data_IF_370081646005
#
_entry.id   IF_370081646005
#
_cell.length_a   1.000
_cell.length_b   1.000
_cell.length_c   1.000
_cell.angle_alpha   90.00
_cell.angle_beta   90.00
_cell.angle_gamma   90.00
#
_symmetry.space_group_name_H-M   'P 1'
#
loop_
_entity.id
_entity.type
_entity.pdbx_description
1 polymer ?
#
# COMPACT_ATOMS: atom_id res chain seq x y z
N UNK A 1 -6.27 -0.52 8.93
CA UNK A 1 -7.34 0.53 9.27
C UNK A 1 -7.76 0.81 7.60
N UNK A 2 -8.66 0.77 6.99
CA UNK A 2 -9.27 1.20 5.19
C UNK A 2 -9.26 2.86 5.37
N UNK A 3 -9.00 2.36 3.82
CA UNK A 3 -8.72 4.09 3.32
C UNK A 3 -9.87 3.75 1.69
N UNK A 4 -11.21 3.80 1.86
CA UNK A 4 -11.96 4.36 1.15
C UNK A 4 -12.08 5.58 0.46
N UNK A 5 -11.08 5.94 -0.15
CA UNK A 5 -10.76 7.15 -1.40
C UNK A 5 -12.57 7.60 -1.82
N UNK A 6 -12.73 8.50 -2.27
CA UNK A 6 -14.00 9.01 -3.08
C UNK A 6 -13.46 9.07 -4.35
N UNK A 7 -14.29 8.04 -4.97
CA UNK A 7 -14.88 8.43 -6.71
C UNK A 7 -16.19 8.37 -6.83
N UNK A 8 -16.22 9.25 -8.17
CA UNK A 8 -17.45 10.06 -8.45
C UNK A 8 -17.44 10.03 -9.88
N UNK A 9 -18.38 9.53 -10.52
CA UNK A 9 -19.10 9.76 -11.59
C UNK A 9 -19.09 11.31 -12.07
N UNK A 10 -18.54 11.90 -13.05
CA UNK A 10 -19.25 13.26 -13.26
C UNK A 10 -19.64 13.58 -15.62
N UNK A 11 -19.86 12.37 -15.79
CA UNK A 11 -20.52 12.63 -17.19
C UNK A 11 -19.41 11.22 -18.23
N UNK A 12 -20.48 11.10 -19.48
CA UNK A 12 -19.87 10.09 -20.14
C UNK A 12 -18.52 9.88 -19.54
N UNK A 13 -18.15 8.50 -19.40
CA UNK A 13 -16.55 8.58 -19.30
C UNK A 13 -15.81 9.36 -18.61
N UNK A 14 -16.26 9.80 -17.64
CA UNK A 14 -15.69 11.29 -17.50
C UNK A 14 -16.08 11.18 -15.58
N UNK A 15 -14.83 11.40 -14.71
CA UNK A 15 -15.06 11.27 -13.26
C UNK A 15 -14.13 11.72 -12.46
N UNK A 16 -13.79 11.70 -11.18
CA UNK A 16 -12.60 12.60 -10.36
C UNK A 16 -12.51 10.71 -9.08
N UNK A 17 -11.30 10.92 -8.70
CA UNK A 17 -10.83 10.08 -8.05
C UNK A 17 -9.78 11.13 -6.89
N UNK A 18 -10.26 11.01 -5.53
CA UNK A 18 -9.73 11.19 -5.17
C UNK A 18 -8.11 10.87 -4.40
N UNK A 19 -6.90 11.88 -4.84
CA UNK A 19 -5.36 11.35 -4.36
C UNK A 19 -5.44 11.18 -2.90
N UNK A 20 -4.77 9.70 -2.68
CA UNK A 20 -4.43 9.41 -1.49
C UNK A 20 -2.89 9.90 -1.46
N UNK A 21 -2.58 11.01 -1.17
CA UNK A 21 -1.38 11.86 -0.65
C UNK A 21 -0.28 10.53 0.72
N UNK A 22 1.03 10.52 -0.06
CA UNK A 22 2.19 9.71 1.01
C UNK A 22 1.40 8.30 0.30
N UNK A 23 1.60 8.21 -0.40
CA UNK A 23 1.17 6.42 -0.58
C UNK A 23 1.92 5.89 -1.73
N UNK A 24 2.59 4.76 -2.02
CA UNK A 24 2.97 4.28 -3.40
C UNK A 24 2.68 3.12 -3.90
N UNK A 25 2.55 2.57 -4.76
CA UNK A 25 2.68 1.08 -5.58
C UNK A 25 3.09 -0.03 -4.45
N UNK A 26 2.58 -0.88 -4.76
CA UNK A 26 3.87 -2.00 -4.16
C UNK A 26 4.50 -2.42 -4.87
N UNK A 27 4.25 -2.48 -6.64
CA UNK A 27 5.31 -2.71 -7.66
C UNK A 27 6.16 -1.63 -7.40
N UNK A 28 6.13 0.02 -7.39
CA UNK A 28 7.46 0.97 -7.58
C UNK A 28 8.11 0.72 -6.03
N UNK A 29 7.59 0.51 -5.05
CA UNK A 29 8.09 0.17 -3.91
C UNK A 29 9.57 -1.38 -4.02
N UNK A 30 8.59 -2.13 -4.48
CA UNK A 30 9.49 -3.37 -5.19
C UNK A 30 10.88 -3.22 -6.20
N UNK A 31 10.31 -2.36 -7.00
CA UNK A 31 11.55 -1.75 -8.26
C UNK A 31 12.14 -0.63 -7.45
N UNK A 32 11.88 -0.08 -6.76
CA UNK A 32 13.29 1.05 -6.20
C UNK A 32 14.00 0.85 -5.35
N UNK A 33 14.95 -0.49 -5.05
CA UNK A 33 15.62 -0.69 -4.11
C UNK A 33 17.07 -1.39 -4.82
N UNK A 34 16.56 -0.96 -6.27
CA UNK A 34 18.32 -1.85 -7.21
C UNK A 34 19.63 -0.69 -6.62
N UNK A 35 19.06 1.24 -6.25
CA UNK A 35 20.34 1.11 -6.21
C UNK A 35 20.58 1.78 -4.38
N UNK A 36 20.08 1.29 -3.75
CA UNK A 36 20.16 1.38 -2.67
C UNK A 36 20.76 0.86 -1.66
N UNK A 37 21.93 0.61 -1.35
CA UNK A 37 23.23 0.78 -0.99
C UNK A 37 23.51 -0.64 0.21
N UNK A 38 22.22 -1.63 0.18
CA UNK A 38 22.50 -2.88 1.37
C UNK A 38 21.71 -3.75 0.64
N UNK A 39 21.22 -5.02 0.09
CA UNK A 39 21.62 -6.28 0.59
C UNK A 39 20.08 -6.58 -0.01
N UNK A 40 18.89 -6.53 -0.76
CA UNK A 40 17.96 -7.31 -1.07
C UNK A 40 18.16 -8.33 -1.82
N UNK A 41 18.91 -9.49 -0.35
CA UNK A 41 19.44 -10.95 -0.35
C UNK A 41 17.98 -11.44 -0.77
N UNK A 42 16.62 -10.68 -0.40
CA UNK A 42 15.06 -11.61 -1.15
C UNK A 42 14.49 -9.98 -1.23
N UNK A 43 13.67 -10.10 -2.38
CA UNK A 43 12.54 -9.22 -2.77
C UNK A 43 11.50 -9.09 -1.66
N UNK A 44 11.05 -10.05 -0.85
CA UNK A 44 10.18 -10.21 0.82
C UNK A 44 10.73 -9.13 1.75
N UNK A 45 11.77 -8.43 1.65
CA UNK A 45 11.93 -7.21 2.52
C UNK A 45 11.98 -5.83 2.32
N UNK A 46 12.15 -5.71 0.92
CA UNK A 46 11.73 -4.73 0.00
C UNK A 46 10.37 -3.59 0.77
N UNK A 47 9.57 -4.05 1.34
CA UNK A 47 8.39 -3.26 1.80
C UNK A 47 8.31 -3.04 3.18
N UNK A 48 9.07 -4.16 4.21
CA UNK A 48 9.29 -3.81 5.46
C UNK A 48 10.80 -3.01 5.42
N UNK A 49 11.58 -2.73 4.83
CA UNK A 49 12.36 -1.69 4.52
C UNK A 49 12.12 -0.63 4.17
N UNK A 50 10.76 -0.75 3.73
CA UNK A 50 10.01 1.15 3.10
C UNK A 50 9.39 1.24 4.17
N UNK A 51 8.52 0.92 4.97
CA UNK A 51 7.99 1.21 6.49
C UNK A 51 8.89 1.64 7.01
N UNK A 52 9.98 0.77 7.35
CA UNK A 52 11.17 1.59 8.48
C UNK A 52 11.92 2.53 7.62
N UNK A 53 11.78 2.77 6.23
CA UNK A 53 12.26 4.16 6.18
C UNK A 53 11.27 5.46 6.33
N UNK A 54 10.28 5.09 6.34
CA UNK A 54 9.55 5.63 6.49
C UNK A 54 8.75 6.19 8.08
N UNK A 55 8.97 4.86 8.88
CA UNK A 55 8.51 5.14 10.34
C UNK A 55 10.01 4.88 11.20
N UNK A 56 10.82 5.45 11.81
CA UNK A 56 12.14 5.21 12.26
C UNK A 56 11.63 5.18 13.89
N UNK A 57 12.54 4.18 14.83
CA UNK A 57 12.30 3.92 16.26
C UNK A 57 11.03 3.44 16.17
N UNK A 58 10.12 3.37 17.01
CA UNK A 58 8.99 2.90 17.65
C UNK A 58 7.83 3.13 16.54
N UNK A 59 7.93 4.25 15.94
CA UNK A 59 6.90 4.14 14.71
C UNK A 59 6.68 3.05 13.83
N UNK A 60 7.39 2.23 13.91
CA UNK A 60 7.46 1.24 13.37
C UNK A 60 6.27 -0.01 13.31
N UNK A 61 6.36 -0.30 15.44
CA UNK A 61 5.36 -1.25 15.63
C UNK A 61 3.76 -0.78 15.03
N UNK A 62 3.95 0.56 15.08
CA UNK A 62 2.46 1.70 14.93
C UNK A 62 1.96 0.92 13.28
N UNK A 63 3.41 1.18 12.46
CA UNK A 63 2.59 1.14 11.10
C UNK A 63 2.77 -0.10 10.63
N UNK A 64 2.90 -1.25 11.17
CA UNK A 64 3.23 -2.77 11.30
C UNK A 64 1.48 -3.20 11.75
N UNK A 65 1.16 -2.48 12.52
CA UNK A 65 -0.06 -2.79 13.29
C UNK A 65 -1.26 -2.01 12.25
N UNK A 66 -0.99 -0.83 11.66
CA UNK A 66 -1.76 -0.50 10.58
C UNK A 66 -1.92 -1.09 9.50
N UNK A 67 -0.63 -1.50 8.95
CA UNK A 67 -0.65 -3.04 7.75
C UNK A 67 -1.26 -3.83 8.19
N UNK A 68 -1.46 -4.54 9.35
CA UNK A 68 -2.10 -5.95 9.81
C UNK A 68 -3.68 -5.90 9.88
N UNK A 69 -4.05 -4.48 10.12
CA UNK A 69 -5.49 -4.16 10.44
C UNK A 69 -6.01 -3.81 9.15
N UNK A 70 -5.26 -3.55 8.27
CA UNK A 70 -5.87 -2.64 6.98
C UNK A 70 -6.13 -3.80 6.23
N UNK A 71 -4.81 -4.77 5.81
CA UNK A 71 -5.02 -6.28 5.23
C UNK A 71 -5.61 -7.05 5.34
N UNK A 72 -6.02 -6.89 6.66
CA UNK A 72 -7.49 -8.02 7.04
C UNK A 72 -8.73 -7.61 6.92
N UNK A 73 -9.16 -6.02 6.97
CA UNK A 73 -9.97 -5.42 5.74
C UNK A 73 -10.29 -5.68 4.74
N UNK A 74 -9.34 -5.41 3.98
CA UNK A 74 -8.92 -5.65 2.57
C UNK A 74 -9.01 -7.05 1.86
N UNK A 75 -8.69 -8.07 2.71
CA UNK A 75 -8.40 -9.24 2.44
C UNK A 75 -10.34 -9.31 3.05
N UNK A 76 -11.00 -9.22 3.61
CA UNK A 76 -12.18 -9.72 3.49
C UNK A 76 -12.86 -9.40 2.88
N UNK A 77 -12.93 -7.78 2.70
CA UNK A 77 -13.73 -6.95 1.39
C UNK A 77 -13.64 -7.11 0.29
N UNK A 78 -12.51 -8.11 -0.53
CA UNK A 78 -12.52 -8.30 -1.64
C UNK A 78 -12.30 -9.31 -1.76
N UNK A 79 -12.56 -11.03 -0.88
CA UNK A 79 -13.10 -11.73 -0.87
C UNK A 79 -14.33 -12.05 -1.37
N UNK A 80 -15.68 -11.27 0.14
CA UNK A 80 -16.75 -11.24 0.17
C UNK A 80 -17.30 -10.60 -1.24
N UNK A 81 -16.61 -9.39 -1.90
CA UNK A 81 -17.07 -8.98 -3.11
C UNK A 81 -16.65 -9.40 -4.30
N UNK A 82 -15.93 -10.61 -4.52
CA UNK A 82 -15.04 -11.28 -5.34
C UNK A 82 -14.70 -10.88 -5.98
N UNK A 83 -13.40 -9.64 -5.48
CA UNK A 83 -12.74 -8.26 -6.36
C UNK A 83 -11.06 -9.25 -6.84
N UNK A 84 -11.67 -9.50 -8.28
CA UNK A 84 -10.09 -10.32 -8.71
C UNK A 84 -9.19 -9.49 -9.33
N UNK A 85 -8.53 -10.18 -10.21
CA UNK A 85 -7.29 -8.87 -10.77
C UNK A 85 -6.33 -8.16 -9.53
N UNK A 86 -5.97 -9.12 -8.85
CA UNK A 86 -5.09 -8.57 -7.39
C UNK A 86 -3.76 -8.75 -7.77
N UNK A 87 -3.26 -7.66 -7.92
CA UNK A 87 -1.43 -7.48 -8.48
C UNK A 87 -0.54 -6.42 -7.79
N UNK A 88 0.22 -6.16 -7.84
CA UNK A 88 1.05 -5.45 -7.13
C UNK A 88 1.48 -4.03 -7.36
N UNK A 89 0.51 -3.54 -8.64
CA UNK A 89 0.50 -2.39 -9.32
C UNK A 89 -0.90 -1.88 -9.03
N UNK A 90 -1.63 -2.21 -8.53
CA UNK A 90 -3.51 -1.75 -8.54
C UNK A 90 -3.31 -2.21 -6.76
N UNK A 91 -2.35 -2.44 -5.87
CA UNK A 91 -1.97 -2.52 -4.31
C UNK A 91 -1.54 -1.31 -4.29
N UNK A 92 -1.65 -0.66 -3.22
CA UNK A 92 -1.20 0.70 -2.65
C UNK A 92 -0.94 0.67 -1.06
N UNK A 93 0.54 1.34 -0.32
CA UNK A 93 0.45 1.24 0.80
C UNK A 93 0.84 2.44 0.88
N UNK A 94 0.37 3.20 2.11
CA UNK A 94 0.70 4.63 3.10
C UNK A 94 1.61 4.30 3.44
N UNK A 95 2.34 5.51 4.03
CA UNK A 95 3.71 5.76 4.85
C UNK A 95 3.42 5.22 6.11
N UNK A 96 2.17 5.63 6.50
CA UNK A 96 1.62 5.37 7.62
C UNK A 96 0.98 4.12 7.99
N UNK A 97 1.62 2.71 6.83
CA UNK A 97 1.65 0.98 7.07
C UNK A 97 0.12 0.87 6.27
N UNK A 98 -0.66 1.49 6.02
CA UNK A 98 -2.01 1.21 5.73
C UNK A 98 -1.75 0.60 4.22
N UNK A 99 -2.34 -0.77 3.59
CA UNK A 99 -2.59 -1.43 2.68
C UNK A 99 -4.20 -0.54 2.39
#
# INVERSE_FOLDING_TARGET
RMTPYGCLSTGDRTGLIEVVMHSDTIANIQLNKSNMAATAAFNKDALLNWLKSKNPGDALEQAIEEFTLSCAGYCVATYVLGIGDRHSDNIMVRETGQV
#
